data_IF_485549237312
#
_entry.id   IF_485549237312
#
_cell.length_a   1.000
_cell.length_b   1.000
_cell.length_c   1.000
_cell.angle_alpha   90.00
_cell.angle_beta   90.00
_cell.angle_gamma   90.00
#
_symmetry.space_group_name_H-M   'P 1'
#
loop_
_entity.id
_entity.type
_entity.pdbx_description
1 polymer ?
#
# COMPACT_ATOMS: atom_id res chain seq x y z
N UNK A 1 27.92 -13.29 2.79
CA UNK A 1 26.97 -12.85 3.11
C UNK A 1 26.78 -11.18 3.47
N UNK A 2 26.31 -10.25 2.62
CA UNK A 2 26.83 -8.71 2.42
C UNK A 2 25.28 -8.26 3.36
N UNK A 3 26.08 -7.49 4.24
CA UNK A 3 25.05 -7.04 4.70
C UNK A 3 25.03 -5.15 4.65
N UNK A 4 24.09 -4.44 4.94
CA UNK A 4 23.97 -2.82 4.37
C UNK A 4 22.82 -2.69 5.90
N UNK A 5 23.31 -1.87 6.67
CA UNK A 5 22.71 -1.29 7.92
C UNK A 5 22.45 0.45 7.50
N UNK A 6 21.29 0.77 8.02
CA UNK A 6 20.59 1.84 7.97
C UNK A 6 19.85 2.25 9.02
N UNK A 7 20.06 3.76 9.59
CA UNK A 7 19.47 4.18 11.02
C UNK A 7 18.02 5.22 10.18
N UNK A 8 16.84 4.84 11.02
CA UNK A 8 16.21 6.58 10.49
C UNK A 8 15.10 6.58 11.98
N UNK A 9 14.89 7.84 11.75
CA UNK A 9 14.17 8.25 13.08
C UNK A 9 12.77 8.53 12.79
N UNK A 10 12.02 7.77 13.51
CA UNK A 10 10.29 8.40 13.23
C UNK A 10 9.64 8.65 14.48
N UNK A 11 8.86 9.64 13.80
CA UNK A 11 7.70 10.62 14.50
C UNK A 11 6.68 10.01 14.73
N UNK A 12 6.87 8.56 15.19
CA UNK A 12 5.64 7.85 15.75
C UNK A 12 5.48 7.31 17.30
N UNK A 13 5.00 6.82 17.81
CA UNK A 13 4.90 5.96 19.24
C UNK A 13 5.57 4.51 18.74
N UNK A 14 5.83 4.28 19.55
CA UNK A 14 6.48 2.82 19.28
C UNK A 14 5.56 1.74 19.40
N UNK A 15 4.01 1.42 20.10
CA UNK A 15 3.27 0.73 19.57
C UNK A 15 2.82 0.72 18.01
N UNK A 16 2.51 2.37 17.65
CA UNK A 16 2.00 2.02 16.19
C UNK A 16 3.26 1.61 15.10
N UNK A 17 4.37 1.78 15.47
CA UNK A 17 5.90 1.20 14.55
C UNK A 17 5.87 -0.29 15.37
N UNK A 18 5.49 -0.71 15.92
CA UNK A 18 5.01 -2.37 16.21
C UNK A 18 4.36 -2.73 15.69
N UNK A 19 3.24 -2.30 15.31
CA UNK A 19 1.61 -2.59 14.48
C UNK A 19 2.46 -3.04 12.61
N UNK A 20 2.95 -1.75 12.63
CA UNK A 20 3.48 -1.35 11.23
C UNK A 20 4.24 -3.00 10.97
N UNK A 21 5.28 -3.24 11.76
CA UNK A 21 6.12 -4.32 11.91
C UNK A 21 5.35 -5.07 12.19
N UNK A 22 4.79 -5.72 12.52
CA UNK A 22 3.25 -6.74 12.99
C UNK A 22 2.42 -7.19 11.40
N UNK A 23 2.69 -6.29 10.90
CA UNK A 23 1.79 -6.85 9.62
C UNK A 23 2.77 -6.58 8.79
N UNK A 24 3.61 -7.92 8.14
CA UNK A 24 4.50 -8.88 7.52
C UNK A 24 4.27 -8.26 5.64
N UNK A 25 2.94 -8.86 5.88
CA UNK A 25 2.08 -8.45 4.47
C UNK A 25 2.26 -7.07 3.94
N UNK A 26 1.69 -6.25 4.31
CA UNK A 26 1.63 -4.76 4.19
C UNK A 26 3.24 -3.86 4.38
N UNK A 27 4.05 -4.38 5.47
CA UNK A 27 5.54 -3.68 4.99
C UNK A 27 6.63 -3.91 4.06
N UNK A 28 6.19 -5.60 3.63
CA UNK A 28 7.00 -6.23 2.66
C UNK A 28 6.10 -5.35 1.20
N UNK A 29 5.05 -5.03 0.72
CA UNK A 29 4.73 -4.83 -0.20
C UNK A 29 5.23 -3.27 -0.80
N UNK A 30 5.50 -2.48 0.71
CA UNK A 30 6.44 -1.40 0.87
C UNK A 30 7.79 -0.94 0.13
N UNK A 31 8.05 -2.35 -0.17
CA UNK A 31 9.76 -2.27 0.21
C UNK A 31 9.92 -2.21 -1.37
N UNK A 32 11.14 -1.48 -1.97
CA UNK A 32 11.41 -1.24 -3.17
C UNK A 32 11.83 -2.41 -3.75
N UNK A 33 11.78 -2.68 -5.56
CA UNK A 33 12.00 -3.67 -6.08
C UNK A 33 11.22 -5.01 -5.98
N UNK A 34 10.13 -4.76 -4.45
CA UNK A 34 8.85 -5.96 -4.85
C UNK A 34 7.87 -5.86 -5.98
N UNK A 35 7.81 -6.79 -6.74
CA UNK A 35 6.90 -6.67 -7.54
C UNK A 35 5.54 -7.02 -7.48
N UNK A 36 5.19 -8.36 -6.57
CA UNK A 36 3.93 -8.62 -6.93
C UNK A 36 4.22 -9.26 -5.16
N UNK A 37 3.31 -9.04 -4.06
CA UNK A 37 3.24 -10.18 -2.85
C UNK A 37 2.21 -11.21 -2.96
N UNK A 38 2.48 -12.41 -2.88
CA UNK A 38 0.86 -13.45 -2.69
C UNK A 38 0.93 -13.91 -1.23
N UNK A 39 0.24 -14.04 -0.80
CA UNK A 39 -0.55 -14.27 1.27
C UNK A 39 -1.18 -15.98 0.36
N UNK A 40 -1.52 -16.83 -0.10
CA UNK A 40 -2.41 -17.82 -0.37
C UNK A 40 -1.47 -19.22 0.55
N UNK A 41 -0.46 -19.01 0.61
CA UNK A 41 0.38 -20.14 1.24
C UNK A 41 1.10 -19.42 1.84
N UNK A 42 1.22 -18.51 3.06
CA UNK A 42 2.05 -17.73 3.79
C UNK A 42 2.69 -16.51 2.83
N UNK A 43 3.85 -15.89 2.90
CA UNK A 43 3.66 -14.84 2.50
C UNK A 43 4.80 -14.60 1.41
N UNK A 44 4.81 -14.81 0.17
CA UNK A 44 5.87 -14.99 -0.73
C UNK A 44 6.07 -13.69 -1.77
N UNK A 45 7.07 -12.89 -1.45
CA UNK A 45 7.48 -11.96 -2.66
C UNK A 45 8.17 -11.78 -3.75
N UNK A 46 7.97 -11.56 -4.77
CA UNK A 46 8.63 -11.49 -5.74
C UNK A 46 9.56 -10.08 -5.86
N UNK A 47 10.64 -10.71 -5.80
CA UNK A 47 11.56 -8.65 -5.85
C UNK A 47 12.44 -9.21 -6.74
N UNK A 48 12.86 -8.07 -7.73
CA UNK A 48 13.19 -7.67 -8.75
C UNK A 48 14.56 -7.04 -8.34
N UNK A 49 15.92 -7.75 -7.65
CA UNK A 49 17.09 -7.00 -7.61
C UNK A 49 17.89 -6.59 -9.30
N UNK A 50 17.82 -5.19 -8.95
CA UNK A 50 19.02 -4.40 -10.47
C UNK A 50 20.32 -5.33 -9.70
N UNK A 51 21.19 -5.60 -11.16
CA UNK A 51 22.40 -5.70 -11.33
C UNK A 51 22.95 -4.48 -12.03
N UNK A 52 23.66 -3.98 -12.37
CA UNK A 52 24.99 -2.87 -13.08
C UNK A 52 24.08 -3.04 -14.40
N UNK A 53 24.04 -4.26 -15.26
CA UNK A 53 23.11 -4.68 -16.40
C UNK A 53 22.12 -5.41 -16.66
N UNK A 54 21.57 -6.36 -15.24
CA UNK A 54 20.77 -8.00 -15.52
C UNK A 54 19.92 -7.48 -14.60
N UNK A 55 18.36 -7.65 -14.34
CA UNK A 55 17.43 -8.07 -13.82
C UNK A 55 17.35 -8.86 -13.05
N UNK A 56 17.70 -8.98 -11.76
CA UNK A 56 17.56 -10.49 -11.34
C UNK A 56 16.33 -10.57 -10.56
N UNK A 57 15.73 -11.54 -10.74
CA UNK A 57 14.08 -11.56 -10.24
C UNK A 57 14.33 -13.16 -9.48
N UNK A 58 14.01 -13.23 -8.24
CA UNK A 58 13.39 -14.43 -6.92
C UNK A 58 12.22 -14.22 -6.63
N UNK A 59 11.83 -15.06 -6.61
CA UNK A 59 10.74 -15.33 -5.24
C UNK A 59 10.71 -15.50 -3.82
N UNK A 60 11.04 -15.22 -3.08
CA UNK A 60 11.04 -14.76 -1.64
C UNK A 60 10.12 -15.61 -1.10
N UNK A 61 10.00 -16.48 0.26
CA UNK A 61 8.89 -17.33 1.09
C UNK A 61 9.51 -16.50 2.24
N UNK A 62 8.70 -15.77 2.47
CA UNK A 62 9.07 -14.89 4.24
C UNK A 62 8.77 -15.78 5.49
N UNK A 63 9.62 -15.92 6.54
CA UNK A 63 9.10 -16.01 7.41
C UNK A 63 9.32 -15.03 8.44
N UNK A 64 8.47 -14.75 9.62
CA UNK A 64 8.19 -13.55 10.45
C UNK A 64 8.55 -14.07 12.11
N UNK A 65 9.38 -13.37 12.25
CA UNK A 65 10.06 -13.71 13.60
C UNK A 65 9.53 -11.89 14.65
N UNK A 66 8.69 -12.18 15.55
CA UNK A 66 9.04 -10.90 16.73
C UNK A 66 9.85 -11.18 17.91
N UNK A 67 10.60 -10.18 18.13
CA UNK A 67 11.05 -10.64 19.45
C UNK A 67 10.85 -9.43 20.33
N UNK A 68 11.43 -8.82 21.24
CA UNK A 68 10.55 -7.53 22.36
C UNK A 68 11.18 -6.77 21.99
N UNK A 69 12.37 -5.87 20.90
CA UNK A 69 12.66 -4.97 20.54
C UNK A 69 12.88 -5.58 18.92
N UNK A 70 12.54 -6.51 18.49
CA UNK A 70 13.55 -6.63 16.95
C UNK A 70 12.40 -7.78 16.13
N UNK A 71 12.39 -7.38 14.98
CA UNK A 71 11.41 -7.46 13.74
C UNK A 71 12.50 -8.56 12.86
N UNK A 72 12.13 -9.43 12.36
CA UNK A 72 13.18 -10.36 12.01
C UNK A 72 12.35 -10.63 10.45
N UNK A 73 12.22 -10.52 9.32
CA UNK A 73 11.66 -11.42 8.10
C UNK A 73 12.93 -11.91 7.15
N UNK A 74 12.48 -13.53 7.17
CA UNK A 74 13.72 -14.16 6.43
C UNK A 74 13.01 -14.60 5.50
N UNK A 75 13.58 -14.06 4.01
CA UNK A 75 12.99 -14.91 2.93
C UNK A 75 13.86 -15.79 1.82
N UNK A 76 13.54 -16.68 2.04
CA UNK A 76 14.03 -17.88 1.34
C UNK A 76 13.79 -17.99 -0.31
N UNK A 77 14.54 -17.65 -1.20
CA UNK A 77 14.24 -17.41 -2.19
C UNK A 77 14.89 -18.90 -3.36
N UNK A 78 15.04 -19.13 -4.04
CA UNK A 78 15.21 -20.21 -5.12
C UNK A 78 17.06 -20.65 -4.92
N UNK A 79 17.50 -19.34 -5.29
CA UNK A 79 18.92 -19.44 -5.15
C UNK A 79 19.60 -18.25 -4.50
N UNK A 80 19.05 -17.88 -3.29
CA UNK A 80 19.19 -16.66 -2.33
C UNK A 80 18.83 -16.79 -1.02
N UNK A 81 19.28 -16.40 -0.12
CA UNK A 81 18.51 -15.82 0.74
C UNK A 81 18.72 -14.04 1.66
N UNK A 82 17.47 -13.64 1.73
CA UNK A 82 17.47 -12.23 2.04
C UNK A 82 16.66 -12.22 3.49
N UNK A 83 17.72 -11.29 4.66
CA UNK A 83 17.14 -11.38 5.93
C UNK A 83 17.14 -9.91 6.18
N UNK A 84 15.94 -9.40 6.63
CA UNK A 84 16.05 -7.87 7.06
C UNK A 84 15.65 -8.05 8.68
N UNK A 85 16.35 -7.57 9.21
CA UNK A 85 16.31 -7.65 10.81
C UNK A 85 15.91 -5.80 11.55
N UNK A 86 15.11 -5.26 11.96
CA UNK A 86 14.55 -4.36 12.04
C UNK A 86 14.83 -4.31 13.92
N UNK A 87 15.50 -3.04 14.20
CA UNK A 87 15.55 -3.32 15.65
C UNK A 87 15.77 -1.38 16.17
N UNK A 88 14.59 -2.13 17.17
CA UNK A 88 14.06 -0.41 17.52
C UNK A 88 14.51 -0.20 18.52
N UNK A 89 14.75 1.46 18.76
CA UNK A 89 15.40 2.00 20.09
C UNK A 89 14.80 2.94 20.38
N UNK A 90 13.95 3.25 21.53
CA UNK A 90 13.18 4.53 21.98
C UNK A 90 14.47 5.44 22.83
N UNK A 91 14.43 6.81 22.42
CA UNK A 91 15.15 7.88 22.77
C UNK A 91 14.55 9.09 23.18
N UNK A 92 13.96 9.78 24.58
CA UNK A 92 13.03 10.22 25.21
C UNK A 92 12.00 10.38 24.41
N UNK A 93 11.42 11.10 23.35
CA UNK A 93 10.13 11.31 22.54
C UNK A 93 10.30 10.59 21.44
N UNK A 94 11.19 10.09 20.56
CA UNK A 94 11.32 9.60 19.60
C UNK A 94 11.84 7.83 19.34
N UNK A 95 11.22 7.87 18.62
CA UNK A 95 11.58 6.62 18.06
C UNK A 95 12.59 6.28 17.09
N UNK A 96 13.89 5.29 17.04
CA UNK A 96 14.30 5.17 15.87
C UNK A 96 14.69 3.65 15.77
N UNK A 97 14.65 3.35 14.44
CA UNK A 97 14.83 2.25 13.71
C UNK A 97 15.94 1.77 13.01
N UNK A 98 16.59 0.79 13.56
CA UNK A 98 18.23 0.58 12.98
C UNK A 98 17.73 -0.46 11.97
N UNK A 99 17.63 -0.62 10.80
CA UNK A 99 17.38 -1.87 9.56
C UNK A 99 18.52 -2.53 9.05
N UNK A 100 18.89 -3.60 9.26
CA UNK A 100 20.04 -4.45 8.91
C UNK A 100 19.47 -5.61 8.18
N UNK A 101 20.16 -4.91 6.68
CA UNK A 101 19.88 -6.20 5.59
C UNK A 101 21.15 -6.92 5.42
N UNK A 102 20.86 -8.23 5.25
CA UNK A 102 21.36 -9.39 4.97
C UNK A 102 21.01 -9.89 3.79
N UNK A 103 22.09 -9.97 2.31
CA UNK A 103 21.66 -11.50 1.54
C UNK A 103 23.00 -12.42 1.06
N UNK A 104 22.66 -13.49 1.18
CA UNK A 104 23.49 -14.30 0.61
C UNK A 104 23.16 -15.03 -0.50
N UNK A 105 23.38 -15.17 -1.40
CA UNK A 105 23.49 -15.78 -3.11
C UNK A 105 24.02 -15.43 -4.33
N UNK A 106 23.55 -15.97 -5.04
CA UNK A 106 24.14 -15.92 -6.42
C UNK A 106 24.65 -14.34 -6.81
N UNK A 107 25.65 -13.68 -7.36
CA UNK A 107 26.28 -12.44 -7.21
C UNK A 107 26.32 -11.60 -6.23
N UNK A 108 26.39 -11.71 -5.24
CA UNK A 108 26.45 -11.13 -4.21
C UNK A 108 27.16 -10.12 -4.03
N UNK A 109 28.55 -10.43 -4.60
CA UNK A 109 29.35 -9.41 -4.85
C UNK A 109 29.05 -8.23 -5.70
N UNK A 110 27.97 -7.83 -6.46
CA UNK A 110 27.53 -6.99 -7.49
C UNK A 110 26.12 -6.02 -6.97
N UNK A 111 25.86 -6.81 -5.83
CA UNK A 111 24.71 -6.08 -5.23
C UNK A 111 24.83 -4.97 -3.89
N UNK A 112 26.37 -4.71 -3.81
CA UNK A 112 26.45 -3.49 -2.97
C UNK A 112 25.32 -2.29 -2.76
N UNK A 113 25.83 -1.77 -4.07
CA UNK A 113 24.18 -0.55 -3.86
C UNK A 113 23.00 -0.60 -4.22
N UNK A 114 22.62 -1.79 -4.59
CA UNK A 114 21.41 -2.32 -4.97
C UNK A 114 20.97 -2.61 -3.25
N UNK A 115 21.18 -3.22 -2.68
CA UNK A 115 21.38 -3.61 -1.44
C UNK A 115 21.13 -2.38 -0.03
N UNK A 116 22.14 -1.26 -0.12
CA UNK A 116 21.82 -0.15 0.28
C UNK A 116 20.80 0.59 -0.30
N UNK A 117 20.21 0.69 -1.37
CA UNK A 117 18.95 1.27 -1.88
C UNK A 117 17.94 0.70 -1.21
N UNK A 118 17.74 -0.62 -1.20
CA UNK A 118 17.12 -1.27 -1.16
C UNK A 118 16.83 -1.46 0.98
N UNK A 119 17.73 -1.38 1.77
CA UNK A 119 17.56 -1.30 2.96
C UNK A 119 17.27 0.24 3.77
N UNK A 120 17.51 1.33 2.69
CA UNK A 120 17.38 2.41 2.64
C UNK A 120 16.06 2.56 2.38
N UNK A 121 15.30 2.13 1.41
CA UNK A 121 14.17 2.02 0.71
C UNK A 121 13.48 1.22 1.97
N UNK A 122 13.78 0.21 2.34
CA UNK A 122 13.10 -0.29 3.31
C UNK A 122 12.74 0.47 4.82
N UNK A 123 13.62 1.02 5.63
CA UNK A 123 13.56 1.89 6.22
C UNK A 123 12.58 3.02 6.03
N UNK A 124 12.64 3.73 4.62
CA UNK A 124 12.00 4.97 4.62
C UNK A 124 10.49 4.21 4.77
N UNK A 125 9.69 3.41 4.60
CA UNK A 125 8.64 2.33 3.98
C UNK A 125 8.08 2.58 5.38
N UNK A 126 9.00 2.06 6.36
CA UNK A 126 9.26 1.88 7.60
C UNK A 126 7.93 3.35 8.60
N UNK A 127 8.68 4.39 7.98
CA UNK A 127 8.96 5.77 8.68
C UNK A 127 7.50 6.15 7.90
N UNK A 128 7.42 6.02 6.67
CA UNK A 128 6.24 6.62 5.90
C UNK A 128 5.16 5.71 6.51
N UNK A 129 5.11 4.44 6.39
CA UNK A 129 3.89 3.52 7.39
C UNK A 129 3.58 4.15 8.99
N UNK A 130 4.55 4.29 9.45
CA UNK A 130 4.12 4.26 11.08
C UNK A 130 3.62 5.70 11.30
N UNK A 131 4.58 6.89 10.42
CA UNK A 131 3.83 8.31 10.47
C UNK A 131 2.28 8.55 9.96
N UNK A 132 2.40 7.77 9.04
CA UNK A 132 1.17 8.16 8.43
C UNK A 132 -0.17 7.50 9.59
N UNK A 133 0.18 6.52 10.20
CA UNK A 133 -1.18 5.96 11.67
C UNK A 133 -0.77 6.59 12.80
N UNK A 134 -0.05 7.45 12.74
CA UNK A 134 0.20 8.52 13.81
C UNK A 134 -0.87 9.80 13.29
N UNK A 135 -1.08 10.06 12.74
CA UNK A 135 -1.64 11.09 12.22
C UNK A 135 -3.13 11.33 13.25
N UNK A 136 -2.87 11.89 14.58
CA UNK A 136 -4.00 12.00 15.32
C UNK A 136 -4.11 13.62 15.13
N UNK A 137 -3.99 14.38 14.36
CA UNK A 137 -3.97 15.76 14.22
C UNK A 137 -4.63 15.79 12.49
N UNK A 138 -6.27 16.63 12.71
CA UNK A 138 -6.59 16.48 11.15
C UNK A 138 -5.54 17.50 10.59
N UNK A 139 -5.04 17.27 9.64
CA UNK A 139 -4.14 18.25 8.69
C UNK A 139 -5.38 18.97 7.50
N UNK A 140 -5.59 20.21 8.15
CA UNK A 140 -6.44 21.22 7.92
C UNK A 140 -5.64 22.06 6.93
N UNK A 141 -5.34 22.04 5.80
CA UNK A 141 -5.95 21.59 4.39
C UNK A 141 -5.51 20.80 2.99
N UNK A 142 -5.76 19.70 3.15
CA UNK A 142 -5.68 19.06 1.71
C UNK A 142 -6.91 18.31 1.64
N UNK A 143 -8.20 18.30 2.07
CA UNK A 143 -9.26 17.72 2.01
C UNK A 143 -10.13 18.62 0.79
N UNK A 144 -9.85 19.35 0.99
CA UNK A 144 -10.46 20.27 -0.36
C UNK A 144 -9.85 19.89 -1.76
N UNK A 145 -8.51 19.91 -2.00
CA UNK A 145 -8.21 19.27 -3.33
C UNK A 145 -8.38 18.01 -3.64
N UNK A 146 -8.36 16.56 -2.23
CA UNK A 146 -9.19 15.84 -2.75
C UNK A 146 -10.36 15.30 -2.90
N UNK A 147 -11.66 16.20 -2.63
CA UNK A 147 -12.48 16.51 -2.42
C UNK A 147 -13.17 16.91 -3.71
N UNK A 148 -12.21 17.39 -5.00
CA UNK A 148 -12.44 18.05 -6.04
C UNK A 148 -11.79 17.21 -7.29
N UNK A 149 -11.54 15.95 -7.22
CA UNK A 149 -11.03 15.23 -8.48
C UNK A 149 -12.23 14.77 -9.50
N UNK A 150 -12.21 15.27 -10.51
CA UNK A 150 -12.75 15.50 -11.66
C UNK A 150 -12.54 13.32 -12.06
N UNK A 151 -12.87 12.33 -12.10
CA UNK A 151 -12.89 11.40 -13.06
C UNK A 151 -12.76 11.27 -14.31
N UNK A 152 -13.66 12.31 -15.08
CA UNK A 152 -13.62 12.11 -16.29
C UNK A 152 -12.49 12.79 -16.96
N UNK A 153 -11.71 13.70 -16.63
CA UNK A 153 -10.15 14.09 -16.26
C UNK A 153 -8.92 13.27 -15.91
N UNK A 154 -8.18 12.45 -16.96
CA UNK A 154 -7.18 11.40 -16.36
C UNK A 154 -6.16 12.59 -15.87
N UNK A 155 -5.85 13.86 -15.98
CA UNK A 155 -5.04 14.56 -15.28
C UNK A 155 -5.52 14.75 -13.43
N UNK A 156 -6.71 15.46 -13.44
CA UNK A 156 -7.23 15.38 -12.03
C UNK A 156 -6.72 14.16 -11.54
N UNK A 157 -7.11 12.77 -11.92
CA UNK A 157 -6.69 11.50 -11.35
C UNK A 157 -5.39 11.27 -10.89
N UNK A 158 -4.86 11.86 -12.05
CA UNK A 158 -3.31 11.42 -11.88
C UNK A 158 -2.77 12.08 -10.75
N UNK A 159 -2.93 13.63 -10.57
CA UNK A 159 -2.27 14.39 -9.44
C UNK A 159 -2.89 14.07 -8.52
N UNK A 160 -4.30 13.35 -8.09
CA UNK A 160 -4.43 13.10 -7.24
C UNK A 160 -3.80 11.75 -6.61
N UNK A 161 -3.76 11.08 -7.81
CA UNK A 161 -2.95 9.78 -7.43
C UNK A 161 -1.21 10.12 -6.82
N UNK A 162 -0.40 10.93 -7.39
CA UNK A 162 1.31 11.23 -7.02
C UNK A 162 0.91 12.10 -5.18
N UNK A 163 -0.55 12.31 -5.13
CA UNK A 163 0.10 12.45 -3.67
C UNK A 163 -1.19 11.71 -2.90
N UNK A 164 -0.93 10.78 -3.22
CA UNK A 164 -1.40 9.62 -2.09
C UNK A 164 -0.78 7.98 -2.33
N UNK A 165 -1.71 7.43 -1.45
CA UNK A 165 -0.66 6.18 -0.89
C UNK A 165 -1.66 4.95 -1.18
N UNK A 166 -1.20 3.98 -1.94
CA UNK A 166 -1.97 2.81 -1.68
C UNK A 166 -1.54 2.17 -0.42
N UNK A 167 -2.87 1.89 0.04
CA UNK A 167 -2.57 1.34 1.08
C UNK A 167 -3.28 -0.21 1.46
N UNK A 168 -3.87 -0.62 -0.02
CA UNK A 168 -4.58 -1.65 -0.21
C UNK A 168 -4.75 -2.47 -1.72
N UNK A 169 -4.54 -3.84 -1.96
CA UNK A 169 -4.14 -3.97 -3.64
C UNK A 169 -4.71 -5.74 -3.42
N UNK A 170 -5.64 -5.93 -3.63
CA UNK A 170 -5.86 -7.52 -3.80
C UNK A 170 -7.24 -8.16 -4.92
N UNK A 171 -7.15 -9.24 -4.98
CA UNK A 171 -8.62 -10.35 -5.60
C UNK A 171 -9.66 -9.97 -4.82
N UNK A 172 -10.83 -9.52 -5.17
CA UNK A 172 -12.05 -9.59 -4.26
C UNK A 172 -12.90 -9.94 -4.48
N UNK A 173 -13.89 -11.00 -4.39
CA UNK A 173 -15.34 -11.31 -4.81
C UNK A 173 -15.91 -10.36 -4.39
N UNK A 174 -17.20 -9.75 -5.42
CA UNK A 174 -18.12 -8.67 -5.02
C UNK A 174 -19.21 -9.36 -5.04
N UNK A 175 -20.24 -9.32 -4.54
CA UNK A 175 -21.62 -10.17 -4.50
C UNK A 175 -22.54 -8.64 -4.61
N UNK A 176 -23.58 -8.63 -5.59
CA UNK A 176 -24.81 -8.09 -5.97
C UNK A 176 -25.38 -7.11 -5.00
N UNK A 177 -24.57 -5.73 -5.21
CA UNK A 177 -24.80 -4.20 -3.91
C UNK A 177 -24.04 -4.68 -2.94
N UNK A 178 -22.72 -5.47 -2.86
CA UNK A 178 -22.20 -5.66 -1.69
C UNK A 178 -20.78 -4.98 -1.82
N UNK A 179 -20.53 -4.11 -2.73
CA UNK A 179 -19.31 -3.19 -3.10
C UNK A 179 -19.07 -2.02 -1.39
N UNK A 180 -20.05 -1.67 -1.41
CA UNK A 180 -19.82 -0.55 0.18
C UNK A 180 -19.06 -1.72 1.09
N UNK A 181 -19.85 -2.75 1.35
CA UNK A 181 -19.63 -3.89 2.21
C UNK A 181 -18.09 -3.97 2.04
N UNK A 182 -17.85 -4.35 1.38
CA UNK A 182 -15.81 -5.04 0.70
C UNK A 182 -15.06 -3.48 1.10
N UNK A 183 -15.82 -2.55 0.57
CA UNK A 183 -15.15 -1.72 0.50
C UNK A 183 -14.55 -0.93 1.98
N UNK A 184 -15.91 -1.40 3.36
CA UNK A 184 -15.86 -0.68 4.45
C UNK A 184 -15.01 -1.98 5.39
N UNK A 185 -14.90 -3.05 4.95
CA UNK A 185 -14.23 -4.00 5.17
C UNK A 185 -12.61 -4.07 5.18
N UNK A 186 -12.22 -3.35 3.76
CA UNK A 186 -10.96 -3.31 3.21
C UNK A 186 -10.51 -1.57 3.99
N UNK A 187 -11.49 -0.93 4.22
CA UNK A 187 -11.29 0.64 5.62
C UNK A 187 -11.10 0.16 6.38
N UNK A 188 -11.55 -0.98 7.69
CA UNK A 188 -11.01 -1.47 8.38
C UNK A 188 -10.50 -0.32 9.54
N UNK A 189 -9.15 -0.81 10.36
CA UNK A 189 -8.86 0.98 10.61
C UNK A 189 -8.00 2.08 10.26
N UNK A 190 -8.51 2.38 9.37
CA UNK A 190 -7.87 3.55 8.04
C UNK A 190 -8.50 4.57 8.76
N UNK A 191 -7.68 5.45 9.58
CA UNK A 191 -8.00 6.91 10.19
C UNK A 191 -8.25 7.97 9.06
N UNK A 192 -7.67 7.31 7.86
CA UNK A 192 -8.68 8.55 6.87
C UNK A 192 -9.52 8.88 6.34
N UNK A 193 -10.08 10.18 6.26
CA UNK A 193 -11.29 10.35 6.44
C UNK A 193 -11.51 10.52 4.79
N UNK A 194 -10.69 10.02 3.83
CA UNK A 194 -11.03 9.91 2.09
C UNK A 194 -10.63 8.75 1.55
N UNK A 195 -10.74 8.32 1.02
CA UNK A 195 -10.67 6.46 0.40
C UNK A 195 -10.66 6.92 -1.73
N UNK A 196 -9.95 7.00 -2.24
CA UNK A 196 -10.01 6.41 -3.39
C UNK A 196 -9.80 5.07 -3.88
N UNK A 197 -10.76 4.33 -4.37
CA UNK A 197 -10.93 2.79 -4.35
C UNK A 197 -11.01 2.80 -5.58
N UNK A 198 -10.23 1.93 -6.68
CA UNK A 198 -10.63 1.35 -7.68
C UNK A 198 -10.28 -0.24 -7.90
N UNK A 199 -11.16 -0.47 -9.08
CA UNK A 199 -11.30 -1.93 -9.26
C UNK A 199 -11.41 -2.16 -11.00
N UNK A 200 -10.41 -3.13 -11.40
CA UNK A 200 -10.64 -3.70 -12.68
C UNK A 200 -11.18 -5.31 -12.69
N UNK A 201 -11.86 -5.94 -13.93
CA UNK A 201 -11.74 -7.16 -14.02
C UNK A 201 -10.47 -7.95 -14.54
N UNK A 202 -9.87 -8.87 -14.35
CA UNK A 202 -8.76 -9.46 -14.94
C UNK A 202 -9.09 -10.08 -16.50
N UNK A 203 -9.96 -9.51 -17.47
CA UNK A 203 -10.13 -9.68 -18.85
C UNK A 203 -10.39 -7.69 -18.71
N UNK A 204 -10.16 -6.88 -18.13
CA UNK A 204 -10.22 -5.22 -18.20
C UNK A 204 -11.38 -4.83 -18.92
N UNK A 205 -12.77 -5.63 -18.57
CA UNK A 205 -13.69 -5.39 -19.56
C UNK A 205 -14.99 -4.52 -18.73
N UNK A 206 -14.86 -4.72 -17.30
CA UNK A 206 -15.38 -4.17 -16.49
C UNK A 206 -14.14 -3.51 -15.45
N UNK A 207 -14.47 -2.14 -15.25
CA UNK A 207 -14.02 -1.41 -13.73
C UNK A 207 -14.29 -0.20 -12.88
N UNK A 208 -14.72 -0.47 -11.83
CA UNK A 208 -15.14 1.32 -11.24
C UNK A 208 -14.26 2.16 -10.77
N UNK A 209 -14.16 3.05 -10.64
CA UNK A 209 -13.71 4.63 -9.59
C UNK A 209 -14.63 4.95 -8.43
N UNK A 210 -14.20 5.19 -7.39
CA UNK A 210 -15.50 5.11 -5.81
C UNK A 210 -14.25 6.35 -4.99
N UNK A 211 -14.60 7.44 -5.44
CA UNK A 211 -14.35 8.64 -4.09
C UNK A 211 -15.05 8.67 -2.93
N UNK A 212 -14.57 8.37 -1.87
CA UNK A 212 -15.46 8.35 -0.74
C UNK A 212 -14.93 8.97 0.43
N UNK A 213 -15.85 9.57 1.28
CA UNK A 213 -15.49 10.16 2.72
C UNK A 213 -16.13 9.70 3.56
N UNK A 214 -15.18 9.35 4.35
CA UNK A 214 -16.02 8.36 5.40
C UNK A 214 -17.05 7.26 4.83
N UNK A 215 -18.48 6.90 4.93
CA UNK A 215 -19.08 6.42 4.43
C UNK A 215 -19.81 6.99 3.11
N UNK A 216 -19.86 8.24 2.83
CA UNK A 216 -20.32 9.23 1.53
C UNK A 216 -19.66 8.74 0.61
N UNK A 217 -19.69 8.79 -0.59
CA UNK A 217 -19.87 8.50 -2.03
C UNK A 217 -20.07 10.22 -2.54
N UNK A 218 -18.98 10.63 -2.82
CA UNK A 218 -17.77 12.03 -3.41
C UNK A 218 -18.22 11.76 -4.78
N UNK A 219 -17.69 10.81 -5.61
CA UNK A 219 -17.93 10.94 -7.44
C UNK A 219 -17.76 8.85 -7.05
N UNK A 220 -18.42 8.48 -8.22
CA UNK A 220 -18.47 6.93 -9.11
C UNK A 220 -17.81 6.93 -10.20
N UNK A 221 -17.14 6.35 -10.87
CA UNK A 221 -16.94 6.21 -12.11
C UNK A 221 -17.64 4.31 -12.61
N UNK A 222 -18.29 3.98 -13.03
CA UNK A 222 -18.43 2.40 -13.69
C UNK A 222 -18.55 2.52 -15.26
N UNK A 223 -17.59 1.37 -15.49
CA UNK A 223 -17.50 1.20 -16.88
C UNK A 223 -17.81 -0.41 -17.16
N UNK A 224 -18.71 -1.25 -18.43
CA UNK A 224 -18.79 -1.75 -18.43
C UNK A 224 -18.51 -2.22 -20.47
N UNK A 225 -19.53 -2.99 -20.66
CA UNK A 225 -19.73 -3.29 -22.56
C UNK A 225 -20.35 -2.65 -22.74
N UNK A 226 -21.51 -1.25 -22.06
CA UNK A 226 -22.39 -0.59 -22.34
C UNK A 226 -21.60 0.78 -22.44
N UNK A 227 -20.27 0.76 -22.11
CA UNK A 227 -19.67 2.07 -21.79
C UNK A 227 -19.25 2.48 -20.80
N UNK A 228 -18.99 3.71 -20.24
CA UNK A 228 -18.25 4.46 -19.31
C UNK A 228 -19.58 5.34 -18.92
N UNK A 229 -19.60 5.37 -17.25
CA UNK A 229 -20.58 6.28 -16.52
C UNK A 229 -20.24 6.91 -15.48
N UNK A 230 -20.18 8.54 -15.22
CA UNK A 230 -19.22 8.78 -14.20
C UNK A 230 -19.90 10.16 -13.46
N UNK A 231 -20.25 9.24 -12.11
CA UNK A 231 -21.62 10.50 -11.52
C UNK A 231 -20.25 11.39 -10.47
N UNK A 232 -20.76 12.49 -10.30
CA UNK A 232 -19.99 13.47 -9.03
C UNK A 232 -21.18 13.43 -8.59
N UNK A 233 -21.32 13.24 -7.05
CA UNK A 233 -22.13 13.72 -6.01
C UNK A 233 -22.40 15.15 -5.40
N UNK A 234 -23.03 15.77 -5.76
CA UNK A 234 -23.01 17.00 -5.70
C UNK A 234 -24.86 17.12 -4.51
N UNK A 235 -25.60 16.38 -4.78
CA UNK A 235 -26.86 16.65 -4.77
C UNK A 235 -27.46 15.31 -4.21
N UNK A 236 -28.80 15.59 -4.05
CA UNK A 236 -29.75 14.01 -3.21
C UNK A 236 -29.55 13.43 -4.71
N UNK A 237 -30.40 13.55 -5.95
CA UNK A 237 -30.73 12.64 -7.23
C UNK A 237 -29.28 11.98 -7.78
N UNK A 238 -28.49 12.78 -7.38
CA UNK A 238 -26.70 12.10 -7.68
C UNK A 238 -26.62 11.19 -6.91
N UNK A 239 -26.55 11.28 -5.77
CA UNK A 239 -26.81 10.42 -4.57
C UNK A 239 -26.98 8.73 -4.74
N UNK A 240 -28.24 9.20 -5.12
CA UNK A 240 -29.12 7.70 -5.66
C UNK A 240 -28.16 7.22 -7.27
N UNK A 241 -28.35 8.05 -8.07
CA UNK A 241 -28.07 7.38 -9.09
C UNK A 241 -26.07 7.07 -8.96
N UNK A 242 -25.24 7.58 -8.17
CA UNK A 242 -24.08 6.73 -7.49
C UNK A 242 -24.18 5.67 -6.95
N UNK A 243 -25.16 4.97 -6.09
CA UNK A 243 -25.87 3.92 -5.53
C UNK A 243 -26.15 3.36 -6.63
N UNK A 244 -26.98 3.40 -7.67
CA UNK A 244 -27.32 2.77 -8.72
C UNK A 244 -26.03 1.95 -9.51
N UNK A 245 -25.49 2.95 -9.52
CA UNK A 245 -24.06 2.71 -10.46
C UNK A 245 -23.01 1.79 -9.65
N UNK A 246 -23.19 1.78 -7.92
CA UNK A 246 -22.58 1.01 -7.44
C UNK A 246 -22.78 -0.13 -6.85
N UNK A 247 -24.36 -0.41 -7.27
CA UNK A 247 -24.71 -1.71 -6.75
C UNK A 247 -24.64 -2.61 -7.96
N UNK A 248 -24.44 -1.93 -9.03
CA UNK A 248 -24.16 -2.73 -10.55
C UNK A 248 -22.39 -3.68 -10.59
N UNK A 249 -21.39 -3.16 -9.60
CA UNK A 249 -20.47 -3.34 -9.85
C UNK A 249 -20.49 -5.02 -8.93
N UNK A 250 -20.29 -6.29 -9.19
CA UNK A 250 -20.40 -7.17 -9.29
C UNK A 250 -19.19 -8.52 -9.89
N UNK A 251 -18.93 -9.53 -9.58
CA UNK A 251 -17.67 -10.58 -10.13
C UNK A 251 -16.29 -10.37 -8.99
N UNK A 252 -15.17 -10.40 -9.92
CA UNK A 252 -14.37 -10.47 -9.14
C UNK A 252 -13.14 -9.24 -9.60
N UNK A 253 -12.97 -8.66 -9.01
CA UNK A 253 -12.29 -7.67 -9.03
C UNK A 253 -10.86 -7.36 -8.51
N UNK A 254 -9.84 -6.94 -8.99
CA UNK A 254 -8.59 -6.31 -8.81
C UNK A 254 -8.60 -5.32 -7.62
N UNK A 255 -8.84 -4.95 -6.56
CA UNK A 255 -9.12 -3.63 -5.95
C UNK A 255 -8.16 -2.96 -5.28
N UNK A 256 -7.87 -1.85 -5.68
CA UNK A 256 -6.61 -1.20 -4.97
C UNK A 256 -7.16 -0.26 -4.26
N UNK A 257 -6.61 0.92 -2.99
CA UNK A 257 -7.53 1.45 -2.00
C UNK A 257 -6.33 2.62 -1.99
N UNK A 258 -6.39 3.84 -2.01
CA UNK A 258 -5.80 4.98 -2.09
C UNK A 258 -6.38 6.00 -1.01
N UNK A 259 -5.17 6.19 -0.09
CA UNK A 259 -5.49 7.31 0.70
C UNK A 259 -4.38 8.61 0.37
N UNK A 260 -5.49 9.90 0.61
CA UNK A 260 -4.18 11.34 0.14
C UNK A 260 -3.04 11.14 1.43
N UNK A 261 -2.27 11.31 1.09
CA UNK A 261 -1.16 11.75 2.14
C UNK A 261 -0.74 13.16 2.26
N UNK A 262 -0.97 13.67 3.12
CA UNK A 262 -0.94 15.35 3.67
C UNK A 262 0.18 15.87 3.28
N UNK A 263 0.67 16.84 2.67
CA UNK A 263 1.13 17.20 2.07
C UNK A 263 2.55 18.22 3.07
N UNK A 264 3.38 17.57 2.62
CA UNK A 264 4.25 18.72 3.19
C UNK A 264 4.24 20.24 3.27
#
# INVERSE_FOLDING_TARGET
MKRKTTRVEINADMETIKDVLNDPTQFITNWPYVVRVNTREGIEAEIMLPRFIFKFRDTYRFTFHDGSNSHIYEGVGRKSHLTAVVSLREWQKNVSAEIELAYKGRGEFFLGKTLEMLTEGIAKALKDLAESMHSSVPATPTVETALNVDFSDPMSVASFLAKAKMVHSGLHIIGEGKLLEVVMELRGNLRDDVLYVSGITQDGTKSFKLLLRRSQILAVEYRDSDGTRTVKVDTEPRTREALELVSKVEGAYMINVWVPVGGV
#
